data_IF_439074467990
#
_entry.id   IF_439074467990
#
_cell.length_a   1.000
_cell.length_b   1.000
_cell.length_c   1.000
_cell.angle_alpha   90.00
_cell.angle_beta   90.00
_cell.angle_gamma   90.00
#
_symmetry.space_group_name_H-M   'P 1'
#
loop_
_entity.id
_entity.type
_entity.pdbx_description
1 polymer ?
#
# COMPACT_ATOMS: atom_id res chain seq x y z
N UNK A 1 -20.53 -15.03 -1.73
CA UNK A 1 -19.32 -14.37 -1.93
C UNK A 1 -18.90 -14.08 -0.60
N UNK A 2 -17.49 -14.02 -0.15
CA UNK A 2 -17.31 -13.87 1.34
C UNK A 2 -16.27 -12.37 1.09
N UNK A 3 -16.93 -11.57 2.16
CA UNK A 3 -15.57 -10.92 2.19
C UNK A 3 -14.31 -10.54 1.80
N UNK A 4 -13.79 -11.33 1.45
CA UNK A 4 -12.34 -11.70 1.07
C UNK A 4 -11.77 -11.75 -0.49
N UNK A 5 -13.34 -12.79 -1.03
CA UNK A 5 -13.94 -12.67 -2.37
C UNK A 5 -14.23 -11.21 -2.94
N UNK A 6 -15.05 -10.46 -2.62
CA UNK A 6 -15.36 -9.34 -2.83
C UNK A 6 -14.24 -8.13 -2.46
N UNK A 7 -13.21 -7.99 -2.04
CA UNK A 7 -12.26 -7.29 -1.77
C UNK A 7 -11.16 -8.04 -3.13
N UNK A 8 -11.22 -9.08 -3.28
CA UNK A 8 -10.32 -9.89 -4.60
C UNK A 8 -10.98 -9.16 -5.95
N UNK A 9 -12.32 -9.63 -6.05
CA UNK A 9 -12.72 -9.21 -7.48
C UNK A 9 -12.56 -7.33 -7.32
N UNK A 10 -12.67 -6.44 -6.29
CA UNK A 10 -12.55 -4.87 -6.43
C UNK A 10 -11.42 -4.75 -7.09
N UNK A 11 -10.30 -5.43 -6.46
CA UNK A 11 -8.88 -5.01 -7.28
C UNK A 11 -8.41 -5.80 -8.73
N UNK A 12 -8.91 -7.15 -8.71
CA UNK A 12 -9.24 -7.68 -10.11
C UNK A 12 -10.06 -6.46 -10.91
N UNK A 13 -11.18 -6.19 -10.59
CA UNK A 13 -11.91 -5.17 -11.57
C UNK A 13 -11.01 -3.90 -11.81
N UNK A 14 -10.62 -3.30 -10.82
CA UNK A 14 -9.67 -2.45 -11.27
C UNK A 14 -8.31 -2.64 -11.84
N UNK A 15 -7.44 -3.46 -11.40
CA UNK A 15 -6.50 -4.06 -12.47
C UNK A 15 -6.60 -3.97 -14.09
N UNK A 16 -8.04 -4.88 -14.00
CA UNK A 16 -8.25 -4.89 -15.60
C UNK A 16 -8.48 -3.78 -16.00
N UNK A 17 -9.26 -2.64 -15.26
CA UNK A 17 -9.52 -1.60 -15.67
C UNK A 17 -8.01 -0.62 -16.21
N UNK A 18 -7.31 -0.65 -14.94
CA UNK A 18 -6.38 -0.03 -15.38
C UNK A 18 -5.39 -0.31 -16.50
N UNK A 19 -5.43 -1.88 -16.74
CA UNK A 19 -4.41 -2.71 -17.82
C UNK A 19 -4.92 -1.81 -19.24
N UNK A 20 -6.49 -1.80 -19.42
CA UNK A 20 -7.00 -1.58 -20.71
C UNK A 20 -6.77 -0.18 -20.58
N UNK A 21 -6.92 1.12 -19.52
CA UNK A 21 -6.66 2.41 -19.90
C UNK A 21 -5.44 2.34 -20.67
N UNK A 22 -4.76 1.97 -19.52
CA UNK A 22 -2.77 2.25 -19.81
C UNK A 22 -2.03 1.20 -21.23
N UNK A 23 -2.99 0.45 -22.19
CA UNK A 23 -3.30 0.19 -23.24
C UNK A 23 -3.64 0.96 -24.65
N UNK A 24 -5.23 2.18 -24.22
CA UNK A 24 -5.62 2.57 -25.42
C UNK A 24 -5.21 4.31 -24.62
N UNK A 25 -4.84 4.37 -23.48
CA UNK A 25 -4.04 5.97 -23.25
C UNK A 25 -3.97 6.35 -22.12
N UNK A 26 -2.42 6.02 -22.01
CA UNK A 26 -2.03 5.49 -20.84
C UNK A 26 -1.78 7.39 -20.00
N UNK A 27 -1.63 8.40 -20.32
CA UNK A 27 -1.80 9.70 -20.55
C UNK A 27 -3.19 10.17 -19.26
N UNK A 28 -4.51 9.48 -19.97
CA UNK A 28 -6.03 9.52 -19.24
C UNK A 28 -5.54 8.88 -17.74
N UNK A 29 -4.78 7.58 -17.37
CA UNK A 29 -5.05 7.47 -16.41
C UNK A 29 -3.55 7.84 -15.86
N UNK A 30 -2.65 8.60 -15.89
CA UNK A 30 -1.85 9.42 -15.05
C UNK A 30 -2.47 10.35 -14.37
N UNK A 31 -3.14 11.14 -15.04
CA UNK A 31 -3.78 12.16 -15.10
C UNK A 31 -4.29 12.06 -13.99
N UNK A 32 -5.86 11.10 -13.68
CA UNK A 32 -6.35 10.07 -13.11
C UNK A 32 -5.62 10.25 -11.67
N UNK A 33 -4.71 9.32 -11.66
CA UNK A 33 -4.09 9.19 -10.65
C UNK A 33 -3.22 10.32 -9.85
N UNK A 34 -2.67 10.87 -11.07
CA UNK A 34 -1.74 12.25 -10.39
C UNK A 34 -2.94 13.05 -9.60
N UNK A 35 -4.34 13.17 -9.83
CA UNK A 35 -5.36 13.61 -8.80
C UNK A 35 -5.62 13.25 -7.46
N UNK A 36 -5.70 11.76 -7.93
CA UNK A 36 -6.16 11.15 -6.25
C UNK A 36 -5.11 11.09 -5.53
N UNK A 37 -3.50 10.96 -6.04
CA UNK A 37 -2.55 10.67 -4.97
C UNK A 37 -2.13 12.10 -4.38
N UNK A 38 -2.37 13.60 -5.50
CA UNK A 38 -1.97 14.81 -4.51
C UNK A 38 -3.33 15.33 -3.72
N UNK A 39 -4.10 14.58 -3.99
CA UNK A 39 -5.37 15.11 -3.35
C UNK A 39 -5.29 14.52 -1.50
N UNK A 40 -5.10 15.72 -0.23
CA UNK A 40 -4.77 15.48 0.95
C UNK A 40 -5.72 13.82 1.33
N UNK A 41 -7.18 14.22 1.26
CA UNK A 41 -8.48 13.45 1.55
C UNK A 41 -7.84 12.41 1.23
N UNK A 42 -7.43 12.19 -0.03
CA UNK A 42 -7.13 10.84 -0.54
C UNK A 42 -6.24 9.71 0.36
N UNK A 43 -5.54 10.14 0.89
CA UNK A 43 -4.67 9.72 1.89
C UNK A 43 -5.71 9.62 3.42
N UNK A 44 -6.49 10.16 3.57
CA UNK A 44 -7.40 9.66 4.79
C UNK A 44 -8.45 8.62 4.38
N UNK A 45 -8.91 8.77 3.47
CA UNK A 45 -9.83 7.60 2.79
C UNK A 45 -9.19 6.30 2.78
N UNK A 46 -7.69 6.51 1.96
CA UNK A 46 -6.81 5.49 1.77
C UNK A 46 -6.64 4.66 3.43
N UNK A 47 -6.53 5.57 4.54
CA UNK A 47 -6.14 5.01 5.78
C UNK A 47 -7.30 3.66 6.21
N UNK A 48 -8.10 4.75 6.04
CA UNK A 48 -9.53 4.56 6.52
C UNK A 48 -10.29 3.15 5.69
N UNK A 49 -9.85 2.89 4.75
CA UNK A 49 -10.29 2.20 3.85
C UNK A 49 -9.01 0.55 3.68
N UNK A 50 -7.89 0.86 4.38
CA UNK A 50 -6.59 0.34 4.68
C UNK A 50 -7.31 -0.60 5.94
N UNK A 51 -7.72 0.22 7.31
CA UNK A 51 -8.30 -0.69 8.08
C UNK A 51 -9.87 -1.54 7.69
N UNK A 52 -10.69 -0.77 7.34
CA UNK A 52 -11.67 -1.63 6.97
C UNK A 52 -11.25 -3.01 6.08
N UNK A 53 -10.17 -3.01 5.36
CA UNK A 53 -9.52 -3.83 4.43
C UNK A 53 -8.98 -4.90 5.35
N UNK A 54 -8.46 -4.78 6.60
CA UNK A 54 -7.87 -5.20 7.18
C UNK A 54 -8.82 -5.87 8.13
N UNK A 55 -10.12 -5.38 8.69
CA UNK A 55 -10.62 -6.12 9.53
C UNK A 55 -11.44 -7.32 8.52
N UNK A 56 -12.07 -7.01 7.38
CA UNK A 56 -12.83 -7.57 7.00
C UNK A 56 -11.80 -9.23 6.55
N UNK A 57 -10.44 -8.73 6.26
CA UNK A 57 -9.49 -9.94 6.07
C UNK A 57 -9.07 -10.85 7.12
N UNK A 58 -9.78 -10.26 8.10
CA UNK A 58 -9.28 -10.88 9.49
C UNK A 58 -10.73 -11.89 10.04
N UNK A 59 -11.49 -11.07 9.99
CA UNK A 59 -12.86 -12.11 10.03
C UNK A 59 -13.02 -13.30 9.14
N UNK A 60 -12.32 -13.19 7.46
CA UNK A 60 -12.27 -13.76 6.65
C UNK A 60 -11.45 -14.76 6.85
N UNK A 61 -10.78 -15.37 8.01
CA UNK A 61 -9.72 -16.72 8.23
C UNK A 61 -8.77 -15.84 7.74
N UNK A 62 -8.26 -14.88 7.12
CA UNK A 62 -6.67 -14.44 6.72
C UNK A 62 -5.95 -13.62 8.09
N UNK A 63 -4.96 -14.50 7.96
CA UNK A 63 -4.05 -13.58 9.88
C UNK A 63 -3.32 -13.10 9.27
N UNK A 64 -2.79 -11.84 10.08
CA UNK A 64 -1.76 -10.78 9.76
C UNK A 64 -0.64 -11.45 8.99
N UNK A 65 -0.05 -12.90 9.86
CA UNK A 65 1.12 -13.78 9.36
C UNK A 65 1.08 -13.91 7.57
N UNK A 66 -0.05 -14.49 6.94
CA UNK A 66 -0.81 -14.79 5.63
C UNK A 66 -0.61 -13.46 4.87
N UNK A 67 -0.96 -11.94 5.57
CA UNK A 67 -0.88 -10.79 5.39
C UNK A 67 0.50 -10.12 4.87
N UNK A 68 1.46 -10.54 5.85
CA UNK A 68 2.59 -10.20 5.97
C UNK A 68 3.45 -11.17 4.68
N UNK A 69 3.04 -12.33 4.61
CA UNK A 69 3.87 -13.12 3.45
C UNK A 69 3.00 -12.51 2.00
N UNK A 70 2.04 -12.23 2.13
CA UNK A 70 1.58 -11.69 0.73
C UNK A 70 2.22 -9.85 0.40
N UNK A 71 2.64 -9.94 1.43
CA UNK A 71 2.98 -8.23 1.57
C UNK A 71 4.87 -8.94 0.78
N UNK A 72 5.42 -9.47 1.64
CA UNK A 72 6.40 -9.75 1.24
C UNK A 72 7.04 -10.16 -0.31
N UNK A 73 5.75 -11.20 -0.49
CA UNK A 73 5.74 -11.58 -2.43
C UNK A 73 5.80 -10.28 -3.08
N UNK A 74 4.61 -9.44 -2.60
CA UNK A 74 4.37 -8.16 -3.78
C UNK A 74 5.12 -7.38 -3.56
N UNK A 75 6.36 -6.98 -2.23
CA UNK A 75 7.21 -6.06 -1.96
C UNK A 75 8.85 -6.71 -3.20
N UNK A 76 8.49 -7.67 -3.35
CA UNK A 76 9.53 -8.35 -4.29
C UNK A 76 9.73 -7.62 -6.16
N UNK A 77 7.79 -8.19 -6.01
CA UNK A 77 7.45 -7.63 -7.54
C UNK A 77 7.95 -6.37 -7.80
N UNK A 78 7.33 -5.12 -6.76
CA UNK A 78 7.10 -3.76 -6.67
C UNK A 78 8.67 -3.59 -6.95
N UNK A 79 9.55 -4.21 -6.26
CA UNK A 79 11.30 -3.87 -6.49
C UNK A 79 11.71 -4.07 -8.08
N UNK A 80 11.17 -4.70 -8.38
CA UNK A 80 11.37 -4.95 -9.86
C UNK A 80 11.19 -3.93 -10.68
N UNK A 81 9.94 -3.53 -10.53
CA UNK A 81 9.13 -2.72 -11.43
C UNK A 81 10.03 -1.16 -10.65
N UNK A 82 10.39 -0.60 -9.79
CA UNK A 82 10.52 0.41 -9.08
C UNK A 82 12.53 0.66 -9.31
N UNK A 83 13.21 -0.48 -9.22
CA UNK A 83 14.42 -0.70 -9.35
C UNK A 83 15.07 0.80 -10.29
N UNK A 84 14.86 0.61 -11.71
CA UNK A 84 15.24 1.49 -12.49
C UNK A 84 14.72 2.95 -11.83
N UNK A 85 14.28 3.62 -11.21
CA UNK A 85 13.45 4.62 -10.78
C UNK A 85 13.67 5.57 -9.35
N UNK A 86 14.47 4.71 -8.42
CA UNK A 86 14.30 4.48 -7.32
C UNK A 86 15.32 5.36 -6.92
N UNK A 87 16.18 5.92 -7.66
CA UNK A 87 17.25 7.41 -7.37
C UNK A 87 16.83 8.74 -6.64
N UNK A 88 15.54 8.95 -7.28
CA UNK A 88 15.00 10.01 -7.36
C UNK A 88 14.25 9.83 -5.67
N UNK A 89 13.63 8.97 -5.16
CA UNK A 89 12.96 8.53 -3.67
C UNK A 89 14.22 8.54 -2.63
N UNK A 90 15.41 8.17 -2.98
CA UNK A 90 16.55 7.70 -2.24
C UNK A 90 16.74 8.86 -1.33
N UNK A 91 17.48 9.99 -2.92
CA UNK A 91 17.34 11.32 -2.50
C UNK A 91 16.72 12.10 -2.12
N UNK A 92 15.59 12.07 -2.19
CA UNK A 92 14.37 12.20 -1.64
C UNK A 92 14.86 12.40 0.04
N UNK A 93 14.88 10.55 0.84
CA UNK A 93 14.74 10.52 1.95
C UNK A 93 16.33 10.52 2.69
N UNK A 94 17.27 10.73 1.56
CA UNK A 94 18.31 11.25 2.92
C UNK A 94 18.49 13.00 2.93
N UNK A 95 17.84 13.90 2.37
CA UNK A 95 17.61 14.62 2.50
C UNK A 95 16.51 14.88 3.80
N UNK A 96 15.55 14.38 4.10
CA UNK A 96 14.47 13.76 4.98
C UNK A 96 15.50 14.09 6.09
N UNK A 97 16.59 12.89 6.29
CA UNK A 97 17.09 12.84 7.16
C UNK A 97 18.32 13.30 7.95
N UNK A 98 18.74 14.20 6.67
CA UNK A 98 19.74 15.23 7.19
C UNK A 98 19.17 16.24 7.69
N UNK A 99 17.98 16.31 7.50
CA UNK A 99 17.34 17.93 7.72
C UNK A 99 16.70 17.42 9.26
N UNK A 100 16.38 16.19 9.70
CA UNK A 100 15.98 15.48 10.91
C UNK A 100 14.35 15.80 11.00
N UNK A 101 13.83 15.95 9.64
CA UNK A 101 12.33 15.52 9.13
C UNK A 101 11.65 13.89 8.70
N UNK A 102 12.44 13.40 8.84
CA UNK A 102 12.28 11.91 8.76
C UNK A 102 11.02 11.63 9.39
N UNK A 103 11.12 11.73 10.75
CA UNK A 103 10.31 11.47 11.50
C UNK A 103 9.03 12.26 11.76
N UNK A 104 9.09 13.48 11.64
CA UNK A 104 8.03 14.27 11.68
C UNK A 104 7.12 14.05 10.34
N UNK A 105 7.90 14.00 9.30
CA UNK A 105 6.94 13.72 7.95
C UNK A 105 6.43 12.43 8.25
N UNK A 106 6.82 11.62 8.59
CA UNK A 106 6.47 9.97 8.19
C UNK A 106 5.86 9.72 9.51
N UNK A 107 5.70 9.68 10.80
CA UNK A 107 5.44 9.44 12.28
C UNK A 107 4.19 8.28 11.95
N UNK A 108 3.10 8.96 11.71
CA UNK A 108 1.90 8.25 11.49
C UNK A 108 2.46 6.96 10.70
N UNK A 109 2.77 6.78 9.28
CA UNK A 109 2.91 5.63 8.90
C UNK A 109 4.13 4.47 9.61
N UNK A 110 5.29 5.29 10.46
CA UNK A 110 5.77 4.75 11.15
C UNK A 110 4.88 4.03 12.18
N UNK A 111 4.19 4.35 12.78
CA UNK A 111 3.33 3.91 14.42
C UNK A 111 2.57 2.79 13.47
N UNK A 112 1.77 3.14 12.63
CA UNK A 112 0.87 2.02 12.11
C UNK A 112 1.81 0.86 11.43
N UNK A 113 3.20 0.87 11.35
CA UNK A 113 3.91 -0.32 11.00
C UNK A 113 4.46 -0.48 12.17
N UNK A 114 4.84 -0.29 13.32
CA UNK A 114 5.11 -0.64 14.72
C UNK A 114 4.06 -1.44 15.37
N UNK A 115 2.65 -0.84 14.95
CA UNK A 115 1.77 -1.44 14.96
C UNK A 115 1.49 -3.01 14.94
N UNK A 116 1.51 -2.99 13.21
CA UNK A 116 1.15 -4.21 12.92
C UNK A 116 2.60 -4.94 12.60
N UNK A 117 3.88 -4.76 12.99
CA UNK A 117 4.92 -5.79 13.43
C UNK A 117 5.02 -6.01 14.53
N UNK A 118 4.40 -5.49 15.95
CA UNK A 118 4.01 -6.14 16.98
C UNK A 118 2.86 -6.95 17.16
N UNK A 119 2.06 -6.68 16.09
CA UNK A 119 0.71 -7.61 15.63
C UNK A 119 1.91 -9.04 15.18
N UNK A 120 2.07 -8.81 14.21
CA UNK A 120 2.61 -10.13 13.40
C UNK A 120 3.37 -11.04 14.37
N UNK A 121 4.45 -10.57 14.89
CA UNK A 121 5.23 -10.96 15.98
C UNK A 121 4.68 -11.71 17.22
N UNK A 122 3.47 -11.12 18.03
CA UNK A 122 2.76 -11.69 18.43
C UNK A 122 2.17 -13.11 17.80
N UNK A 123 1.43 -12.99 16.79
CA UNK A 123 0.50 -14.15 16.16
C UNK A 123 1.17 -15.43 15.39
N UNK A 124 2.31 -15.25 15.58
CA UNK A 124 3.51 -15.65 15.27
C UNK A 124 3.96 -16.49 16.22
N UNK A 125 4.30 -16.26 17.82
CA UNK A 125 4.82 -16.89 18.88
C UNK A 125 3.92 -17.07 19.96
N UNK A 126 2.69 -16.32 19.76
CA UNK A 126 1.92 -16.70 21.58
C UNK A 126 0.17 -16.61 20.37
#
# INVERSE_FOLDING_TARGET
MNAVGIIALIVVIVAVIKMLVLLVNPKSWMNMAKKLVVNPVSRIIALILAGVVLYYLRIGGITIVQIFAVIAFLGLIIFVGLAPHIDSLIKKYEKQIKTGRMWKENWLYILIWLVLLIWAVKEMFF
#
